data_IF_857472054538
#
_entry.id   IF_857472054538
#
_cell.length_a   1.000
_cell.length_b   1.000
_cell.length_c   1.000
_cell.angle_alpha   90.00
_cell.angle_beta   90.00
_cell.angle_gamma   90.00
#
_symmetry.space_group_name_H-M   'P 1'
#
loop_
_entity.id
_entity.type
_entity.pdbx_description
1 polymer ?
#
# COMPACT_ATOMS: atom_id res chain seq x y z
N UNK A 1 -18.09 -29.02 74.37
CA UNK A 1 -18.36 -27.91 73.31
C UNK A 1 -17.56 -27.21 72.29
N UNK A 2 -17.96 -28.23 71.67
CA UNK A 2 -17.17 -28.02 69.67
C UNK A 2 -18.03 -26.75 69.03
N UNK A 3 -17.00 -25.31 68.67
CA UNK A 3 -17.34 -24.57 68.13
C UNK A 3 -16.93 -25.02 66.45
N UNK A 4 -18.35 -25.41 65.20
CA UNK A 4 -18.14 -25.98 63.86
C UNK A 4 -18.02 -24.26 63.30
N UNK A 5 -17.17 -24.13 62.78
CA UNK A 5 -16.86 -22.63 62.03
C UNK A 5 -17.37 -22.98 60.61
N UNK A 6 -18.49 -22.59 59.86
CA UNK A 6 -19.16 -22.63 58.93
C UNK A 6 -18.10 -21.75 57.48
N UNK A 7 -16.74 -21.77 56.66
CA UNK A 7 -16.52 -21.03 55.74
C UNK A 7 -17.61 -20.93 54.71
N UNK A 8 -18.23 -19.71 54.30
CA UNK A 8 -18.86 -19.84 53.06
C UNK A 8 -18.18 -19.23 52.16
N UNK A 9 -17.57 -19.78 50.90
CA UNK A 9 -16.83 -19.67 49.82
C UNK A 9 -17.66 -18.95 48.76
N UNK A 10 -18.02 -17.50 48.70
CA UNK A 10 -18.34 -17.02 47.92
C UNK A 10 -17.98 -17.15 46.27
N UNK A 11 -17.96 -18.41 45.58
CA UNK A 11 -17.76 -18.17 44.52
C UNK A 11 -18.80 -17.26 43.47
N UNK A 12 -17.93 -15.71 43.35
CA UNK A 12 -18.20 -14.92 41.75
C UNK A 12 -18.17 -15.45 40.78
N UNK A 13 -18.36 -16.39 39.91
CA UNK A 13 -18.29 -16.61 39.11
C UNK A 13 -19.27 -16.36 37.35
N UNK A 14 -19.25 -15.02 37.92
CA UNK A 14 -20.47 -14.21 37.44
C UNK A 14 -19.02 -13.75 35.82
N UNK A 15 -18.57 -14.84 35.05
CA UNK A 15 -18.47 -14.97 33.53
C UNK A 15 -19.58 -14.58 32.83
N UNK A 16 -20.32 -13.73 32.80
CA UNK A 16 -21.18 -13.08 31.44
C UNK A 16 -20.46 -12.85 30.87
N UNK A 17 -20.82 -13.93 29.17
CA UNK A 17 -19.17 -13.51 27.93
C UNK A 17 -20.17 -12.09 28.14
N UNK A 18 -18.77 -11.21 27.68
CA UNK A 18 -19.03 -10.09 26.94
C UNK A 18 -19.61 -10.13 25.25
N UNK A 19 -21.31 -9.46 25.19
CA UNK A 19 -21.61 -9.78 23.89
C UNK A 19 -20.72 -9.35 22.89
N UNK A 20 -20.37 -10.15 21.96
CA UNK A 20 -19.62 -9.85 20.81
C UNK A 20 -20.25 -9.00 20.12
N UNK A 21 -19.45 -8.19 19.82
CA UNK A 21 -19.76 -7.00 18.67
C UNK A 21 -20.81 -7.91 17.54
N UNK A 22 -21.94 -7.47 17.31
CA UNK A 22 -22.47 -7.98 15.92
C UNK A 22 -21.72 -7.82 14.71
N UNK A 23 -21.26 -8.50 13.73
CA UNK A 23 -20.38 -8.24 12.06
C UNK A 23 -21.21 -7.24 12.02
N UNK A 24 -21.45 -6.04 11.51
CA UNK A 24 -22.07 -4.65 10.63
C UNK A 24 -21.94 -5.21 9.73
N UNK A 25 -23.45 -5.21 8.86
CA UNK A 25 -23.42 -6.03 7.80
C UNK A 25 -22.88 -4.72 6.54
N UNK A 26 -22.15 -6.17 6.08
CA UNK A 26 -21.33 -5.32 4.50
C UNK A 26 -22.57 -4.55 3.53
N UNK A 27 -22.12 -2.96 3.43
CA UNK A 27 -23.18 -2.78 2.51
C UNK A 27 -23.39 -3.39 1.51
N UNK A 28 -24.62 -3.87 0.78
CA UNK A 28 -25.22 -4.59 0.12
C UNK A 28 -24.87 -4.50 -1.33
N UNK A 29 -24.12 -2.97 -1.58
CA UNK A 29 -23.78 -2.49 -2.78
C UNK A 29 -22.21 -1.98 -2.68
N UNK A 30 -21.44 -2.25 -3.52
CA UNK A 30 -20.23 -1.78 -3.46
C UNK A 30 -20.22 -0.27 -3.82
N UNK A 31 -19.46 0.64 -2.96
CA UNK A 31 -19.26 1.90 -3.13
C UNK A 31 -19.05 2.18 -4.15
N UNK A 32 -19.36 3.50 -4.81
CA UNK A 32 -18.60 4.33 -6.24
C UNK A 32 -16.98 4.78 -5.95
N UNK A 33 -16.20 3.74 -5.96
CA UNK A 33 -15.38 4.01 -5.86
C UNK A 33 -14.22 3.96 -6.84
N UNK A 34 -13.48 4.77 -8.03
CA UNK A 34 -12.57 3.92 -8.53
C UNK A 34 -11.03 3.97 -8.25
N UNK A 35 -10.73 2.80 -8.50
CA UNK A 35 -9.29 2.49 -8.76
C UNK A 35 -8.16 2.02 -9.76
N UNK A 36 -6.63 2.05 -9.25
CA UNK A 36 -5.79 1.74 -10.18
C UNK A 36 -5.26 0.51 -9.77
N UNK A 37 -5.00 -0.14 -10.73
CA UNK A 37 -4.21 -1.44 -10.55
C UNK A 37 -3.37 -1.54 -11.43
N UNK A 38 -1.82 -1.97 -10.63
CA UNK A 38 -0.50 -2.42 -11.80
C UNK A 38 -0.46 -3.78 -12.21
N UNK A 39 -0.55 -4.18 -13.37
CA UNK A 39 -0.19 -5.67 -14.28
C UNK A 39 1.15 -5.77 -13.93
N UNK A 40 1.25 -6.67 -14.17
CA UNK A 40 3.22 -7.43 -14.31
C UNK A 40 3.90 -6.98 -15.74
N UNK A 41 2.55 -6.75 -16.42
CA UNK A 41 3.47 -6.08 -18.39
C UNK A 41 3.40 -4.87 -18.37
N UNK A 42 3.66 -4.05 -17.04
CA UNK A 42 3.70 -2.72 -17.28
C UNK A 42 2.45 -2.21 -18.00
N UNK A 43 1.35 -2.91 -17.57
CA UNK A 43 -0.18 -1.58 -17.97
C UNK A 43 -0.43 -1.59 -16.30
N UNK A 44 -1.13 -0.78 -16.63
CA UNK A 44 -2.41 0.15 -15.52
C UNK A 44 -3.29 -0.33 -16.03
N UNK A 45 -4.28 -0.37 -15.00
CA UNK A 45 -5.83 -0.84 -15.25
C UNK A 45 -6.55 0.58 -14.58
N UNK A 46 -7.24 0.73 -14.79
CA UNK A 46 -8.60 1.76 -14.04
C UNK A 46 -9.98 1.27 -13.76
N UNK A 47 -10.53 0.95 -12.77
CA UNK A 47 -11.57 0.11 -12.19
C UNK A 47 -12.60 0.57 -11.39
N UNK A 48 -13.70 0.82 -11.62
CA UNK A 48 -15.03 0.88 -10.93
C UNK A 48 -15.06 -0.43 -9.92
N UNK A 49 -15.31 0.13 -8.16
CA UNK A 49 -15.66 -0.95 -7.56
C UNK A 49 -16.44 -1.71 -7.81
N UNK A 50 -18.35 -0.91 -8.19
CA UNK A 50 -19.17 -1.61 -8.84
C UNK A 50 -19.06 -2.48 -10.05
N UNK A 51 -18.14 -2.43 -10.63
CA UNK A 51 -17.70 -2.98 -12.21
C UNK A 51 -16.21 -3.46 -12.39
N UNK A 52 -15.66 -4.88 -11.53
CA UNK A 52 -14.54 -5.38 -11.58
C UNK A 52 -14.52 -6.29 -12.93
N UNK A 53 -15.83 -6.71 -13.82
CA UNK A 53 -15.33 -7.28 -15.03
C UNK A 53 -14.39 -6.93 -15.87
N UNK A 54 -15.00 -5.54 -15.96
CA UNK A 54 -13.96 -4.39 -17.03
C UNK A 54 -13.72 -3.38 -16.43
N UNK A 55 -12.17 -2.67 -17.06
CA UNK A 55 -11.77 -1.60 -16.72
C UNK A 55 -12.56 -0.77 -17.57
N UNK A 56 -12.28 0.71 -16.98
CA UNK A 56 -12.52 1.95 -17.21
C UNK A 56 -11.95 2.24 -18.65
N UNK A 57 -10.53 2.19 -17.93
CA UNK A 57 -9.74 2.66 -19.43
C UNK A 57 -8.45 1.62 -18.86
N UNK A 58 -7.57 1.14 -19.56
CA UNK A 58 -5.95 0.73 -19.29
C UNK A 58 -4.88 1.50 -20.35
N UNK A 59 -3.62 1.73 -19.49
CA UNK A 59 -2.75 2.38 -20.33
C UNK A 59 -1.26 1.56 -20.47
N UNK A 60 -0.28 1.02 -21.46
CA UNK A 60 0.38 0.75 -21.17
C UNK A 60 1.99 1.55 -20.69
N UNK A 61 2.76 1.55 -19.84
CA UNK A 61 3.56 2.04 -19.30
C UNK A 61 4.62 1.77 -20.49
N UNK A 62 5.19 3.46 -21.06
CA UNK A 62 6.21 3.57 -21.09
C UNK A 62 7.45 4.65 -21.14
N UNK A 63 8.58 4.45 -21.77
CA UNK A 63 9.60 5.65 -20.98
C UNK A 63 10.54 4.84 -20.29
N UNK A 64 10.52 3.34 -19.27
CA UNK A 64 11.21 2.61 -18.57
C UNK A 64 12.26 2.87 -19.27
N UNK A 65 13.47 2.15 -18.23
CA UNK A 65 14.68 1.69 -18.85
C UNK A 65 14.56 0.33 -19.33
N UNK A 66 15.57 0.09 -20.19
CA UNK A 66 15.54 -1.35 -20.94
C UNK A 66 15.79 -2.56 -19.41
N UNK A 67 14.41 -2.96 -19.93
CA UNK A 67 14.57 -4.53 -19.30
C UNK A 67 13.78 -4.02 -17.86
N UNK A 68 12.95 -3.04 -17.44
CA UNK A 68 12.52 -2.43 -15.91
C UNK A 68 11.40 -3.00 -16.04
N UNK A 69 10.46 -3.38 -14.85
CA UNK A 69 9.44 -3.54 -14.52
C UNK A 69 9.20 -2.41 -13.53
N UNK A 70 7.82 -2.00 -13.71
CA UNK A 70 7.28 -1.16 -12.45
C UNK A 70 6.96 -2.20 -11.30
N UNK A 71 7.26 -2.10 -10.27
CA UNK A 71 6.59 -2.90 -9.23
C UNK A 71 5.93 -2.88 -7.96
N UNK A 72 5.34 -1.76 -8.00
CA UNK A 72 4.79 -0.95 -7.15
C UNK A 72 4.09 0.86 -7.52
N UNK A 73 2.70 0.59 -7.46
CA UNK A 73 2.09 2.15 -7.85
C UNK A 73 1.90 2.79 -6.25
N UNK A 74 1.69 4.23 -6.56
CA UNK A 74 0.73 5.03 -5.10
C UNK A 74 0.18 6.36 -5.92
N UNK A 75 -0.30 7.15 -5.49
CA UNK A 75 -0.89 8.56 -5.84
C UNK A 75 -0.26 9.18 -4.74
N UNK A 76 0.88 10.32 -4.88
CA UNK A 76 1.27 11.49 -4.01
C UNK A 76 0.08 12.77 -3.38
N UNK A 77 -0.44 12.18 -2.60
CA UNK A 77 -1.44 13.03 -1.74
C UNK A 77 -1.46 14.32 -2.58
N UNK A 78 -0.35 14.60 -2.69
CA UNK A 78 0.56 16.91 -2.34
C UNK A 78 -0.42 17.20 -3.59
N UNK A 79 0.31 16.42 -4.44
CA UNK A 79 -0.07 16.46 -6.09
C UNK A 79 -1.02 15.96 -7.14
N UNK A 80 -1.45 14.24 -6.28
CA UNK A 80 -2.29 13.88 -7.01
C UNK A 80 -1.68 13.27 -8.49
N UNK A 81 -0.64 12.99 -8.40
CA UNK A 81 0.59 12.54 -9.60
C UNK A 81 0.56 11.06 -9.04
N UNK A 82 0.49 10.24 -10.16
CA UNK A 82 0.89 8.94 -10.16
C UNK A 82 2.38 8.33 -9.94
N UNK A 83 2.58 7.41 -9.04
CA UNK A 83 3.95 7.24 -9.04
C UNK A 83 3.97 6.04 -9.31
N UNK A 84 5.63 5.98 -10.05
CA UNK A 84 5.83 4.17 -9.74
C UNK A 84 7.04 3.99 -9.21
N UNK A 85 7.30 2.91 -8.55
CA UNK A 85 8.75 2.04 -8.49
C UNK A 85 9.25 0.99 -9.16
N UNK A 86 10.34 1.42 -10.23
CA UNK A 86 10.90 0.35 -11.25
C UNK A 86 11.96 -0.56 -10.51
N UNK A 87 11.76 -1.80 -10.99
CA UNK A 87 12.72 -2.74 -10.41
C UNK A 87 14.14 -2.84 -10.27
N UNK A 88 14.77 -1.43 -10.69
CA UNK A 88 16.14 -1.07 -11.13
C UNK A 88 16.39 0.22 -10.47
N UNK A 89 15.32 0.08 -8.72
CA UNK A 89 15.47 1.25 -8.25
C UNK A 89 15.87 2.59 -8.34
N UNK A 90 15.03 2.71 -9.22
CA UNK A 90 14.36 4.16 -9.85
C UNK A 90 12.73 4.77 -9.14
N UNK A 91 12.61 5.62 -8.77
CA UNK A 91 11.29 6.07 -9.21
C UNK A 91 10.85 6.79 -10.26
N UNK A 92 9.33 6.93 -10.31
CA UNK A 92 9.08 7.48 -12.23
C UNK A 92 7.81 8.21 -11.47
N UNK A 93 7.45 9.34 -12.14
CA UNK A 93 5.95 10.05 -12.42
C UNK A 93 5.48 9.42 -13.71
N UNK A 94 4.27 9.06 -13.64
CA UNK A 94 3.61 8.50 -14.69
C UNK A 94 2.72 9.26 -15.02
N UNK A 95 2.47 9.37 -16.21
CA UNK A 95 1.47 10.69 -17.05
C UNK A 95 0.09 9.72 -16.65
N UNK A 96 -0.98 9.79 -16.54
CA UNK A 96 -2.02 8.94 -16.39
C UNK A 96 -2.88 8.85 -18.21
N UNK A 97 -2.21 10.15 -18.67
CA UNK A 97 -3.32 9.68 -20.34
C UNK A 97 -2.43 9.20 -21.57
N UNK A 98 -1.29 9.78 -21.09
CA UNK A 98 -0.30 8.84 -22.38
C UNK A 98 0.28 7.66 -21.70
N UNK A 99 0.62 7.10 -20.16
CA UNK A 99 1.17 5.98 -19.77
C UNK A 99 2.99 6.66 -20.13
N UNK A 100 3.08 7.52 -20.12
CA UNK A 100 4.46 7.90 -20.21
C UNK A 100 5.44 8.07 -18.83
N UNK A 101 5.97 6.90 -18.49
CA UNK A 101 6.97 7.19 -17.17
C UNK A 101 8.43 7.75 -17.49
N UNK A 102 8.61 9.33 -16.72
CA UNK A 102 9.19 10.26 -16.16
C UNK A 102 10.01 9.50 -14.99
N UNK A 103 11.56 9.15 -14.95
CA UNK A 103 12.71 9.09 -14.00
C UNK A 103 12.36 10.37 -13.04
N UNK A 104 12.85 9.78 -11.79
CA UNK A 104 13.17 11.03 -10.72
C UNK A 104 14.40 10.82 -10.74
N UNK A 105 15.01 11.61 -10.43
CA UNK A 105 16.70 11.82 -10.48
C UNK A 105 17.48 10.88 -12.29
N UNK A 106 18.61 11.45 -12.05
CA UNK A 106 19.67 11.20 -13.26
C UNK A 106 20.06 9.51 -13.18
N UNK A 107 20.27 9.00 -11.80
CA UNK A 107 20.71 7.30 -11.63
C UNK A 107 19.79 6.75 -10.86
N UNK A 108 19.76 5.51 -10.55
CA UNK A 108 19.44 4.50 -9.29
C UNK A 108 19.70 5.01 -8.36
N UNK A 109 18.27 5.21 -7.50
CA UNK A 109 18.44 5.39 -5.29
C UNK A 109 19.99 4.50 -4.90
N UNK A 110 19.81 5.14 -4.13
CA UNK A 110 21.21 4.36 -3.58
C UNK A 110 20.68 4.18 -1.74
N UNK A 111 20.68 2.93 -1.14
CA UNK A 111 20.83 1.97 -1.47
C UNK A 111 19.98 0.87 -2.12
N UNK A 112 20.25 0.54 -3.02
CA UNK A 112 18.87 -0.30 -4.00
C UNK A 112 18.23 -1.30 -3.22
N UNK A 113 16.83 -1.12 -4.23
CA UNK A 113 16.32 -2.40 -3.28
C UNK A 113 16.87 -3.80 -3.53
N UNK A 114 16.46 -4.28 -1.80
CA UNK A 114 16.49 -5.68 -1.59
C UNK A 114 15.56 -6.83 -1.38
N UNK A 115 15.58 -8.08 -1.57
CA UNK A 115 14.33 -8.73 -1.30
C UNK A 115 14.14 -8.96 -3.21
N UNK A 116 12.90 -9.81 -3.22
CA UNK A 116 12.38 -10.42 -4.00
C UNK A 116 11.01 -9.49 -4.56
N UNK A 117 10.29 -9.15 -3.23
CA UNK A 117 9.36 -8.39 -3.71
C UNK A 117 9.44 -6.73 -2.26
N UNK A 118 9.12 -5.96 -3.19
CA UNK A 118 8.81 -4.35 -2.16
C UNK A 118 7.73 -3.55 -2.99
N UNK A 119 6.85 -2.45 -2.67
CA UNK A 119 6.49 -1.87 -2.81
C UNK A 119 6.90 -0.17 -1.82
N UNK A 120 5.96 0.49 -2.39
CA UNK A 120 5.78 1.88 -1.82
C UNK A 120 4.69 2.42 -1.44
N UNK A 121 4.74 3.71 -0.47
CA UNK A 121 3.03 4.43 -0.18
C UNK A 121 3.57 5.09 0.38
N UNK A 122 2.63 6.64 -0.23
CA UNK A 122 3.25 7.82 0.16
C UNK A 122 2.94 8.29 2.27
N UNK A 123 3.13 8.41 2.70
CA UNK A 123 3.07 9.39 4.20
C UNK A 123 2.51 10.77 3.45
N UNK A 124 1.65 11.04 3.87
CA UNK A 124 0.77 12.44 3.57
C UNK A 124 1.55 13.62 4.58
N UNK A 125 1.46 13.26 5.60
CA UNK A 125 2.32 14.26 7.12
C UNK A 125 3.48 14.57 6.92
N UNK A 126 4.11 14.30 6.01
CA UNK A 126 5.89 14.45 5.73
C UNK A 126 5.56 14.69 4.39
N UNK A 127 4.62 14.27 3.17
CA UNK A 127 5.34 13.94 1.81
C UNK A 127 6.41 13.18 1.54
N UNK A 128 6.59 12.19 2.17
CA UNK A 128 7.47 11.12 1.85
C UNK A 128 7.33 10.03 1.36
N UNK A 129 7.94 9.27 0.64
CA UNK A 129 7.82 7.22 0.36
C UNK A 129 8.38 6.60 1.21
N UNK A 130 7.70 5.58 1.45
CA UNK A 130 8.56 4.97 2.36
C UNK A 130 7.75 3.11 1.10
N UNK A 131 8.99 3.20 1.38
CA UNK A 131 9.91 1.79 0.66
C UNK A 131 9.77 0.36 1.44
N UNK A 132 9.25 -0.28 1.21
CA UNK A 132 9.48 -1.72 2.46
C UNK A 132 9.40 -3.02 1.29
N UNK A 133 10.20 -3.63 2.03
CA UNK A 133 10.58 -5.10 1.49
C UNK A 133 10.98 -6.34 2.14
N UNK A 134 10.37 -7.28 1.29
CA UNK A 134 9.96 -8.92 2.40
C UNK A 134 11.30 -8.87 2.91
N UNK A 135 12.62 -8.83 2.77
CA UNK A 135 13.70 -8.76 3.56
C UNK A 135 13.94 -8.15 4.53
N UNK A 136 12.68 -7.15 4.79
CA UNK A 136 12.85 -6.34 6.08
C UNK A 136 13.54 -5.14 5.59
N UNK A 137 13.98 -4.69 4.49
CA UNK A 137 14.55 -3.14 4.00
C UNK A 137 13.22 -2.42 4.16
N UNK A 138 13.65 -1.25 4.79
CA UNK A 138 13.23 0.35 5.21
C UNK A 138 13.51 1.22 4.52
N UNK A 139 12.98 1.96 3.50
CA UNK A 139 13.72 3.51 2.79
C UNK A 139 12.88 4.39 3.18
N UNK A 140 12.84 5.47 3.27
CA UNK A 140 11.97 6.43 2.95
C UNK A 140 12.47 7.38 1.90
N UNK A 141 11.51 7.75 0.87
CA UNK A 141 12.59 8.94 -0.71
C UNK A 141 11.99 9.87 -0.22
N UNK A 142 12.51 10.86 -1.49
CA UNK A 142 12.09 12.17 -1.66
C UNK A 142 11.57 12.08 -3.18
N UNK A 143 10.24 12.77 -2.83
CA UNK A 143 9.32 12.35 -3.48
C UNK A 143 9.92 13.22 -5.17
N UNK A 144 10.46 14.48 -5.16
CA UNK A 144 10.92 15.21 -6.30
C UNK A 144 12.29 14.82 -6.83
N UNK A 145 13.04 14.10 -5.57
CA UNK A 145 14.90 13.77 -5.84
C UNK A 145 14.72 12.27 -6.51
N UNK A 146 13.86 11.68 -6.02
CA UNK A 146 14.11 10.06 -6.20
C UNK A 146 15.28 9.42 -5.70
N UNK A 147 15.36 10.19 -4.30
CA UNK A 147 16.72 9.77 -3.35
C UNK A 147 16.41 9.01 -1.79
N UNK A 148 17.10 8.17 -1.26
CA UNK A 148 17.08 7.89 0.24
C UNK A 148 17.51 8.64 1.01
N UNK A 149 16.52 9.21 1.82
CA UNK A 149 16.81 9.99 2.71
C UNK A 149 16.56 9.80 4.35
N UNK A 150 16.38 8.60 4.12
CA UNK A 150 16.57 7.73 5.37
C UNK A 150 16.06 6.09 4.93
N UNK A 151 17.42 5.34 6.16
CA UNK A 151 16.62 4.07 5.96
C UNK A 151 16.43 3.05 7.24
#
# INVERSE_FOLDING_TARGET
MSLLSIFVACSDDDTTPMPQPEPTPMPEVAPLVDFTALSNDNKIFYFNARNLGSPIRNLTITGLQSGENIISIDYRPATGQLYGLGSTSRLYIINETSGLATPLGAAPFSPSIAGTSSSIDFNPTVDRIRLVSNNGQNLRLHPELGSVVAT
#
